data_IF_058730998596
#
_entry.id   IF_058730998596
#
_cell.length_a   1.000
_cell.length_b   1.000
_cell.length_c   1.000
_cell.angle_alpha   90.00
_cell.angle_beta   90.00
_cell.angle_gamma   90.00
#
_symmetry.space_group_name_H-M   'P 1'
#
loop_
_entity.id
_entity.type
_entity.pdbx_description
1 polymer ?
#
# COMPACT_ATOMS: atom_id res chain seq x y z
N UNK A 1 10.97 -6.30 8.61
CA UNK A 1 11.01 -7.85 7.90
C UNK A 1 12.52 -8.48 8.28
N UNK A 2 11.91 -10.14 8.53
CA UNK A 2 12.46 -11.18 9.18
C UNK A 2 13.50 -11.36 8.29
N UNK A 3 14.67 -11.19 8.64
CA UNK A 3 16.21 -11.90 7.75
C UNK A 3 16.70 -12.64 8.59
N UNK A 4 15.96 -13.47 9.50
CA UNK A 4 16.29 -14.86 9.97
C UNK A 4 16.89 -15.95 9.21
N UNK A 5 15.94 -15.82 7.70
CA UNK A 5 16.71 -16.88 6.77
C UNK A 5 18.37 -16.74 6.62
N UNK A 6 18.27 -15.95 6.02
CA UNK A 6 19.81 -14.84 6.06
C UNK A 6 20.66 -15.25 6.56
N UNK A 7 20.66 -14.78 7.98
CA UNK A 7 21.64 -14.74 8.86
C UNK A 7 22.22 -16.14 9.17
N UNK A 8 20.42 -16.93 9.25
CA UNK A 8 20.91 -18.53 9.78
C UNK A 8 21.91 -19.05 8.94
N UNK A 9 21.89 -18.92 7.39
CA UNK A 9 22.61 -19.46 6.11
C UNK A 9 23.83 -18.70 6.33
N UNK A 10 24.31 -18.06 6.22
CA UNK A 10 25.40 -16.96 6.35
C UNK A 10 26.21 -17.70 7.94
N UNK A 11 25.73 -17.98 8.45
CA UNK A 11 26.30 -18.48 10.33
C UNK A 11 26.63 -19.68 10.16
N UNK A 12 25.55 -21.12 9.37
CA UNK A 12 25.83 -22.24 9.68
C UNK A 12 26.13 -22.61 8.09
N UNK A 13 26.86 -22.63 6.93
CA UNK A 13 26.75 -22.81 5.97
C UNK A 13 27.00 -24.47 5.50
N UNK A 14 26.65 -25.10 6.54
CA UNK A 14 27.53 -26.51 6.25
C UNK A 14 26.16 -27.10 6.61
N UNK A 15 24.90 -26.69 7.15
CA UNK A 15 23.63 -27.18 7.07
C UNK A 15 22.56 -27.04 6.02
N UNK A 16 21.80 -28.10 5.65
CA UNK A 16 20.38 -28.11 4.90
C UNK A 16 19.57 -27.09 5.61
N UNK A 17 19.27 -26.28 5.23
CA UNK A 17 18.26 -24.97 5.34
C UNK A 17 16.54 -25.48 4.33
N UNK A 18 15.63 -25.92 5.19
CA UNK A 18 14.39 -25.97 4.87
C UNK A 18 13.64 -25.19 5.66
N UNK A 19 13.13 -24.03 4.62
CA UNK A 19 11.81 -23.07 5.26
C UNK A 19 10.69 -23.47 4.83
N UNK A 20 9.45 -24.08 5.38
CA UNK A 20 8.25 -24.14 4.99
C UNK A 20 7.45 -23.70 5.01
N UNK A 21 7.06 -22.47 4.46
CA UNK A 21 5.87 -21.24 4.41
C UNK A 21 4.74 -22.27 4.62
N UNK A 22 3.94 -22.61 5.65
CA UNK A 22 2.41 -23.09 4.62
C UNK A 22 1.99 -22.41 4.08
N UNK A 23 0.78 -22.54 3.46
CA UNK A 23 -0.08 -21.96 2.57
C UNK A 23 -0.66 -20.68 3.64
N UNK A 24 -0.98 -19.52 3.63
CA UNK A 24 -1.40 -18.87 4.45
C UNK A 24 -3.13 -19.49 4.48
N UNK A 25 -3.38 -20.13 5.64
CA UNK A 25 -5.01 -20.96 5.46
C UNK A 25 -5.13 -19.29 5.47
N UNK A 26 -6.83 -19.08 5.14
CA UNK A 26 -7.80 -17.95 6.15
C UNK A 26 -8.08 -18.27 7.17
N UNK A 27 -7.45 -17.40 7.80
CA UNK A 27 -7.59 -17.89 9.01
C UNK A 27 -8.42 -16.20 9.34
N UNK A 28 -9.82 -17.35 8.97
CA UNK A 28 -11.65 -16.69 9.66
C UNK A 28 -10.95 -17.03 11.12
N UNK A 29 -10.87 -15.65 12.05
CA UNK A 29 -10.61 -15.50 13.24
C UNK A 29 -11.82 -16.01 14.33
N UNK A 30 -11.73 -17.34 15.09
CA UNK A 30 -12.53 -17.41 15.82
C UNK A 30 -13.61 -16.36 16.04
N UNK A 31 -15.15 -16.12 16.09
CA UNK A 31 -15.96 -15.46 15.95
C UNK A 31 -16.37 -14.44 16.91
N UNK A 32 -14.96 -14.52 18.67
CA UNK A 32 -14.97 -14.27 19.81
C UNK A 32 -13.95 -13.25 19.89
N UNK A 33 -13.01 -13.33 19.09
CA UNK A 33 -12.37 -11.97 19.00
C UNK A 33 -12.98 -11.00 18.19
N UNK A 34 -13.72 -10.17 18.66
CA UNK A 34 -14.09 -8.94 18.08
C UNK A 34 -12.94 -7.94 18.30
N UNK A 35 -12.19 -8.05 16.62
CA UNK A 35 -11.01 -7.17 16.31
C UNK A 35 -12.44 -5.84 16.52
N UNK A 36 -12.03 -5.21 16.78
CA UNK A 36 -12.69 -3.59 16.81
C UNK A 36 -12.63 -3.20 15.55
N UNK A 37 -13.59 -3.34 14.88
CA UNK A 37 -13.91 -2.43 13.40
C UNK A 37 -13.71 -1.32 12.82
N UNK A 38 -12.51 -1.50 12.90
CA UNK A 38 -11.61 -0.11 12.73
C UNK A 38 -10.76 -0.36 11.26
N UNK A 39 -11.22 -1.71 10.84
CA UNK A 39 -10.73 -2.17 9.30
C UNK A 39 -12.06 -1.01 8.56
N UNK A 40 -12.74 -0.05 8.68
CA UNK A 40 -13.95 0.54 8.08
C UNK A 40 -13.55 1.83 7.74
N UNK A 41 -12.33 2.35 8.17
CA UNK A 41 -11.69 3.92 7.92
C UNK A 41 -10.17 3.93 7.26
N UNK A 42 -10.23 3.34 6.13
CA UNK A 42 -9.20 3.68 5.14
C UNK A 42 -9.32 4.94 4.78
N UNK A 43 -8.66 6.02 4.75
CA UNK A 43 -8.79 7.22 4.29
C UNK A 43 -8.20 7.31 2.85
N UNK A 44 -8.99 7.40 1.87
CA UNK A 44 -8.70 7.24 0.54
C UNK A 44 -8.57 8.72 -0.11
N UNK A 45 -7.43 9.37 -0.60
CA UNK A 45 -7.13 10.71 -0.87
C UNK A 45 -6.49 10.39 -1.89
N UNK A 46 -7.20 11.23 -3.21
CA UNK A 46 -6.82 11.30 -4.57
C UNK A 46 -5.92 12.46 -4.43
N UNK A 47 -4.63 12.55 -5.25
CA UNK A 47 -3.70 13.32 -5.42
C UNK A 47 -3.57 13.83 -6.99
N UNK A 48 -3.91 14.54 -7.53
CA UNK A 48 -3.82 15.01 -9.22
C UNK A 48 -1.78 15.25 -9.08
N UNK A 49 -1.32 14.86 -9.51
CA UNK A 49 0.01 14.44 -9.97
C UNK A 49 0.06 15.12 -11.93
N UNK A 50 0.62 16.23 -12.12
CA UNK A 50 1.58 16.35 -13.27
C UNK A 50 2.19 15.98 -14.42
N UNK A 51 1.61 15.84 -15.61
CA UNK A 51 2.79 14.45 -16.38
C UNK A 51 3.82 14.17 -16.91
N UNK A 52 4.49 15.79 -16.03
CA UNK A 52 6.12 15.74 -16.45
C UNK A 52 6.75 15.85 -15.19
N UNK A 53 6.21 16.11 -13.92
CA UNK A 53 6.94 15.99 -13.03
C UNK A 53 7.69 14.98 -12.08
N UNK A 54 9.22 15.48 -11.91
CA UNK A 54 10.33 14.55 -11.35
C UNK A 54 9.04 13.84 -10.47
N UNK A 55 9.94 12.41 -9.89
CA UNK A 55 9.32 11.26 -9.17
C UNK A 55 9.37 12.55 -7.58
N UNK A 56 10.53 12.88 -7.49
CA UNK A 56 10.73 13.56 -6.24
C UNK A 56 9.46 14.92 -6.27
N UNK A 57 9.67 15.51 -7.06
CA UNK A 57 8.17 16.49 -7.27
C UNK A 57 6.67 16.13 -6.67
N UNK A 58 6.76 14.86 -7.34
CA UNK A 58 5.44 13.82 -7.34
C UNK A 58 5.38 13.78 -5.60
N UNK A 59 6.08 12.66 -5.11
CA UNK A 59 5.92 12.44 -3.80
C UNK A 59 5.92 13.81 -3.02
N UNK A 60 6.24 14.65 -3.15
CA UNK A 60 6.21 15.95 -2.21
C UNK A 60 4.90 16.46 -2.73
N UNK A 61 4.16 16.45 -3.37
CA UNK A 61 2.57 16.81 -3.97
C UNK A 61 1.91 15.75 -3.04
N UNK A 62 2.32 14.54 -3.02
CA UNK A 62 1.45 13.76 -2.13
C UNK A 62 1.82 13.59 -0.64
N UNK A 63 2.74 14.24 -0.39
CA UNK A 63 2.80 14.39 1.01
C UNK A 63 2.22 15.75 1.59
N UNK A 64 1.50 16.71 0.82
CA UNK A 64 1.53 17.79 0.65
C UNK A 64 0.12 17.50 0.91
N UNK A 65 -0.52 16.38 0.36
CA UNK A 65 -2.15 16.15 0.35
C UNK A 65 -2.49 15.98 1.96
N UNK A 66 -1.63 15.36 2.92
CA UNK A 66 -1.31 15.00 4.26
C UNK A 66 -1.99 15.99 5.30
N UNK A 67 -0.82 16.74 5.09
CA UNK A 67 -0.97 17.85 6.17
C UNK A 67 -0.45 19.21 5.51
N UNK A 68 -1.12 20.44 6.09
CA UNK A 68 -0.74 21.77 6.04
C UNK A 68 0.18 22.36 7.10
N UNK A 69 1.19 21.33 7.71
CA UNK A 69 2.16 21.75 8.26
C UNK A 69 3.18 21.11 7.98
N UNK A 70 4.42 22.39 7.84
CA UNK A 70 5.81 21.83 7.41
C UNK A 70 6.34 20.91 8.09
N UNK A 71 6.44 21.02 9.38
CA UNK A 71 7.24 19.71 9.70
C UNK A 71 6.86 18.18 9.34
N UNK A 72 5.49 17.99 9.54
CA UNK A 72 4.54 16.79 9.22
C UNK A 72 4.60 16.67 7.66
N UNK A 73 4.78 17.14 6.79
CA UNK A 73 5.11 17.58 5.67
C UNK A 73 6.45 16.63 5.18
N UNK A 74 7.16 17.10 6.16
CA UNK A 74 8.66 16.80 5.47
C UNK A 74 8.86 15.25 6.05
N UNK A 75 8.36 14.89 7.28
CA UNK A 75 8.55 13.63 8.20
C UNK A 75 7.50 12.73 7.24
N UNK A 76 6.67 12.92 6.46
CA UNK A 76 5.76 12.44 5.62
C UNK A 76 7.03 12.08 4.25
N UNK A 77 7.32 13.35 3.67
CA UNK A 77 7.87 13.67 2.95
C UNK A 77 9.56 12.78 2.56
N UNK A 78 10.00 12.39 3.96
CA UNK A 78 10.65 11.27 3.98
C UNK A 78 10.44 10.04 3.69
N UNK A 79 9.69 9.62 4.50
CA UNK A 79 9.25 7.91 4.63
C UNK A 79 8.79 8.21 3.01
N UNK A 80 7.81 8.72 2.54
CA UNK A 80 7.61 8.42 1.18
C UNK A 80 9.27 8.23 -0.01
N UNK A 81 10.25 8.68 0.27
CA UNK A 81 11.27 8.80 -0.36
C UNK A 81 12.22 7.65 0.07
N UNK A 82 12.13 7.27 1.22
CA UNK A 82 12.65 5.97 1.95
C UNK A 82 12.30 5.35 1.28
N UNK A 83 10.93 5.31 1.26
CA UNK A 83 9.54 3.94 0.91
C UNK A 83 10.47 3.62 -0.64
N UNK A 84 10.38 4.40 -1.36
CA UNK A 84 10.54 4.29 -2.62
C UNK A 84 11.87 3.90 -3.46
N UNK A 85 12.92 4.19 -2.40
CA UNK A 85 13.94 4.06 -2.79
C UNK A 85 14.33 2.27 -2.29
N UNK A 86 14.04 2.14 -0.87
CA UNK A 86 14.45 0.35 -0.23
C UNK A 86 13.24 -0.47 -0.57
N UNK A 87 11.85 -0.65 -1.17
CA UNK A 87 11.30 -1.60 -1.13
C UNK A 87 9.63 -1.09 -2.12
N UNK A 88 10.18 -0.51 -2.90
CA UNK A 88 8.88 -0.21 -3.65
C UNK A 88 8.26 -1.78 -4.47
N UNK A 89 6.88 -1.54 -4.46
CA UNK A 89 6.39 -3.07 -4.62
C UNK A 89 5.49 -2.44 -6.26
N UNK A 90 6.23 -3.53 -7.16
CA UNK A 90 4.90 -3.18 -8.42
C UNK A 90 3.88 -4.04 -8.23
N UNK A 91 2.22 -3.88 -8.13
CA UNK A 91 1.53 -4.71 -8.09
C UNK A 91 1.24 -5.05 -9.26
N UNK A 92 0.77 -4.36 -10.34
CA UNK A 92 0.59 -4.76 -11.66
C UNK A 92 1.37 -3.63 -12.73
N UNK A 93 2.27 -4.06 -13.89
CA UNK A 93 2.35 -3.20 -14.92
C UNK A 93 1.77 -1.83 -15.18
N UNK A 94 2.62 -0.75 -14.50
CA UNK A 94 2.61 0.60 -14.52
C UNK A 94 1.92 1.00 -12.83
N UNK A 95 2.23 0.38 -11.94
CA UNK A 95 1.44 0.77 -10.89
C UNK A 95 2.24 0.19 -9.44
N UNK A 96 2.87 1.52 -8.94
CA UNK A 96 3.65 1.37 -7.92
C UNK A 96 3.05 1.79 -6.57
N UNK A 97 3.35 0.12 -5.11
CA UNK A 97 2.87 0.63 -4.22
C UNK A 97 3.85 1.22 -3.05
N UNK A 98 4.12 2.32 -2.46
CA UNK A 98 4.69 2.26 -1.19
C UNK A 98 3.75 2.31 0.18
N UNK A 99 4.63 1.52 0.98
CA UNK A 99 4.24 1.28 2.05
C UNK A 99 5.10 2.28 3.18
N UNK A 100 4.66 3.05 4.27
CA UNK A 100 4.96 3.54 5.75
C UNK A 100 4.49 3.48 6.58
N UNK A 101 5.19 3.30 8.10
CA UNK A 101 4.38 4.09 8.77
C UNK A 101 4.94 5.08 9.71
N UNK A 102 3.80 6.19 9.76
CA UNK A 102 4.21 7.48 10.30
C UNK A 102 2.91 7.43 11.73
N UNK A 103 4.26 8.00 12.62
CA UNK A 103 3.83 8.66 14.12
C UNK A 103 2.53 9.56 13.88
N UNK A 104 2.70 10.39 12.68
CA UNK A 104 2.13 11.29 12.29
C UNK A 104 0.65 11.52 11.72
N UNK A 105 0.12 10.14 11.84
CA UNK A 105 -0.98 9.88 10.83
C UNK A 105 -1.89 9.14 12.21
N UNK A 106 -2.96 9.39 12.17
CA UNK A 106 -3.91 9.00 13.06
C UNK A 106 -4.99 7.94 12.84
N UNK A 107 -5.06 7.64 11.57
CA UNK A 107 -5.58 6.85 10.39
C UNK A 107 -4.77 5.80 9.74
N UNK A 108 -4.78 5.05 9.00
CA UNK A 108 -4.38 4.32 7.95
C UNK A 108 -5.14 4.98 6.15
N UNK A 109 -4.52 5.55 5.54
CA UNK A 109 -4.55 6.92 4.99
C UNK A 109 -3.73 5.92 3.50
N UNK A 110 -4.15 6.10 2.31
CA UNK A 110 -3.81 5.72 1.36
C UNK A 110 -4.27 6.95 0.46
N UNK A 111 -2.77 7.52 -0.43
CA UNK A 111 -2.90 8.16 -1.07
C UNK A 111 -2.50 8.06 -2.68
N UNK A 112 -3.47 8.25 -3.57
CA UNK A 112 -3.58 8.22 -5.17
C UNK A 112 -3.48 8.98 -5.55
N UNK A 113 -2.10 8.59 -6.11
CA UNK A 113 -1.12 10.17 -7.06
C UNK A 113 -1.51 9.24 -8.64
N UNK A 114 -1.95 10.09 -9.42
CA UNK A 114 -1.80 9.08 -10.82
C UNK A 114 -1.20 10.81 -11.54
N UNK A 115 -0.42 10.28 -12.59
CA UNK A 115 0.30 11.82 -13.70
C UNK A 115 0.39 11.10 -15.19
N UNK A 116 0.83 10.19 -15.30
CA UNK A 116 1.18 9.15 -16.62
C UNK A 116 2.67 9.43 -16.86
N UNK A 117 3.23 10.22 -15.90
CA UNK A 117 4.81 10.69 -16.19
C UNK A 117 5.94 9.53 -16.24
N UNK A 118 5.47 8.34 -16.24
CA UNK A 118 6.48 6.99 -16.42
C UNK A 118 7.84 7.13 -15.20
N UNK A 119 7.14 7.37 -14.22
CA UNK A 119 8.08 7.38 -13.16
C UNK A 119 9.06 6.10 -12.27
N UNK A 120 10.12 5.72 -12.58
CA UNK A 120 11.14 4.95 -12.51
C UNK A 120 11.31 4.62 -10.76
N UNK A 121 11.13 3.77 -10.64
CA UNK A 121 11.14 3.09 -9.31
C UNK A 121 12.58 1.66 -9.50
N UNK A 122 13.28 1.68 -8.49
CA UNK A 122 14.24 0.38 -8.55
C UNK A 122 13.67 -0.85 -8.25
N UNK A 123 13.88 -1.29 -9.19
CA UNK A 123 13.91 -3.04 -9.07
C UNK A 123 12.14 -3.22 -9.53
N UNK A 124 11.27 -2.52 -9.81
CA UNK A 124 10.53 -1.89 -10.84
C UNK A 124 10.71 -2.09 -12.60
N UNK A 125 9.91 -2.71 -13.12
CA UNK A 125 10.01 -3.36 -14.98
C UNK A 125 9.72 -2.14 -15.67
N UNK A 126 8.37 -1.92 -15.40
CA UNK A 126 7.37 -1.13 -15.98
C UNK A 126 7.49 0.16 -14.94
N UNK A 127 8.04 1.71 -16.23
CA UNK A 127 7.54 2.77 -15.65
C UNK A 127 6.08 2.81 -15.16
N UNK A 128 5.86 4.01 -13.59
CA UNK A 128 4.72 4.08 -13.28
C UNK A 128 4.15 5.30 -13.82
N UNK A 129 2.84 4.56 -14.16
CA UNK A 129 1.83 6.12 -14.42
C UNK A 129 1.22 6.66 -12.72
N UNK A 130 1.12 5.57 -11.90
CA UNK A 130 0.48 5.63 -10.85
C UNK A 130 1.20 5.07 -9.39
N UNK A 131 1.25 5.85 -8.07
CA UNK A 131 1.22 5.75 -7.64
C UNK A 131 0.46 5.60 -6.20
N UNK A 132 0.59 4.51 -5.57
CA UNK A 132 -0.52 4.25 -4.73
C UNK A 132 0.37 4.13 -3.13
N UNK A 133 0.27 5.54 -2.18
CA UNK A 133 1.03 5.15 -0.71
C UNK A 133 0.29 4.87 0.26
N UNK A 134 0.58 3.93 0.89
CA UNK A 134 -0.55 3.14 1.71
C UNK A 134 0.88 3.49 3.09
N UNK A 135 0.04 5.11 4.01
CA UNK A 135 0.64 5.12 5.35
C UNK A 135 -0.32 5.01 6.44
N UNK A 136 0.41 3.79 7.37
CA UNK A 136 -0.01 3.57 8.53
C UNK A 136 0.08 4.82 9.73
N UNK A 137 -0.70 4.29 11.25
CA UNK A 137 0.01 4.40 12.00
C UNK A 137 0.77 3.49 12.29
N UNK A 138 2.16 4.55 13.25
CA UNK A 138 3.13 3.10 13.97
C UNK A 138 2.32 2.67 14.78
N UNK A 139 1.46 2.88 15.24
CA UNK A 139 0.60 2.01 16.48
C UNK A 139 -0.31 0.76 16.19
N UNK A 140 -0.55 0.97 14.58
CA UNK A 140 -1.29 -0.68 14.39
C UNK A 140 -0.13 -1.26 14.29
N UNK A 141 -1.17 -2.78 14.42
CA UNK A 141 -0.30 -4.30 14.43
C UNK A 141 -0.04 -4.73 13.04
N UNK A 142 0.99 -4.98 12.76
CA UNK A 142 1.96 -5.75 11.39
C UNK A 142 0.53 -6.30 10.67
N UNK A 143 -0.34 -6.86 11.70
CA UNK A 143 -1.50 -7.54 11.00
C UNK A 143 -2.82 -7.23 10.15
N UNK A 144 -2.79 -5.93 10.52
CA UNK A 144 -3.68 -4.87 10.12
C UNK A 144 -3.43 -4.46 9.12
N UNK A 145 -1.88 -4.05 8.84
CA UNK A 145 -1.42 -3.53 7.85
C UNK A 145 -0.74 -4.56 7.02
N UNK A 146 -0.71 -5.74 6.62
CA UNK A 146 -0.60 -6.60 6.32
C UNK A 146 -1.93 -7.08 5.54
N UNK A 147 -3.28 -7.04 6.32
CA UNK A 147 -4.39 -7.36 6.05
C UNK A 147 -5.18 -5.86 4.39
N UNK A 148 -4.47 -4.81 5.14
CA UNK A 148 -4.52 -3.74 3.98
C UNK A 148 -4.01 -4.27 2.58
N UNK A 149 -2.60 -4.59 2.88
CA UNK A 149 -2.16 -4.39 1.62
C UNK A 149 -2.15 -5.68 0.91
N UNK A 150 -2.88 -6.84 1.69
CA UNK A 150 -3.20 -7.97 1.02
C UNK A 150 -4.38 -7.50 -0.10
N UNK A 151 -5.19 -6.61 0.58
CA UNK A 151 -6.64 -6.46 -0.29
C UNK A 151 -6.58 -5.27 -0.91
N UNK A 152 -5.85 -4.76 -0.53
CA UNK A 152 -4.85 -3.84 -2.37
C UNK A 152 -4.63 -4.45 -3.49
N UNK A 153 -3.47 -5.48 -3.15
CA UNK A 153 -2.67 -6.00 -3.79
C UNK A 153 -3.99 -6.80 -4.80
N UNK A 154 -4.83 -7.78 -3.51
CA UNK A 154 -6.28 -8.48 -4.56
C UNK A 154 -7.23 -7.40 -5.24
N UNK A 155 -7.38 -6.51 -4.72
CA UNK A 155 -7.89 -5.37 -5.47
C UNK A 155 -7.63 -5.41 -6.86
N UNK A 156 -6.25 -4.85 -6.83
CA UNK A 156 -5.81 -4.52 -8.05
C UNK A 156 -5.08 -5.87 -9.22
N UNK A 157 -5.33 -6.84 -8.85
CA UNK A 157 -5.27 -8.24 -9.67
C UNK A 157 -6.43 -9.12 -9.63
N UNK A 158 -7.59 -8.92 -9.11
CA UNK A 158 -8.84 -9.70 -8.94
C UNK A 158 -10.18 -8.68 -9.88
N UNK A 159 -9.68 -7.32 -9.47
CA UNK A 159 -10.48 -6.35 -10.05
C UNK A 159 -10.45 -5.38 -11.60
N UNK A 160 -11.62 -5.14 -12.23
CA UNK A 160 -11.71 -4.32 -12.88
C UNK A 160 -10.54 -3.07 -13.30
N UNK A 161 -9.51 -3.14 -12.69
CA UNK A 161 -8.05 -2.65 -12.60
C UNK A 161 -7.30 -2.57 -13.40
N UNK A 162 -7.44 -4.37 -13.89
CA UNK A 162 -6.31 -5.01 -15.08
C UNK A 162 -7.02 -4.38 -16.16
N UNK A 163 -8.18 -4.03 -16.41
CA UNK A 163 -8.82 -3.37 -17.71
C UNK A 163 -8.75 -2.16 -17.68
N UNK A 164 -8.55 -1.40 -16.48
CA UNK A 164 -8.68 0.27 -16.40
C UNK A 164 -7.69 0.69 -16.64
N UNK A 165 -6.70 0.11 -16.46
CA UNK A 165 -4.80 0.42 -16.91
C UNK A 165 -4.72 0.74 -18.19
N UNK A 166 -5.45 0.62 -18.81
CA UNK A 166 -5.02 0.92 -20.93
C UNK A 166 -5.55 2.08 -20.74
N UNK A 167 -6.15 2.90 -20.39
CA UNK A 167 -6.36 4.05 -20.38
C UNK A 167 -6.14 5.23 -19.33
N UNK A 168 -5.38 6.33 -19.96
CA UNK A 168 -5.39 7.30 -18.74
C UNK A 168 -6.25 7.78 -18.11
N UNK A 169 -6.13 7.37 -16.40
CA UNK A 169 -6.80 7.46 -15.48
C UNK A 169 -6.47 8.69 -14.37
N UNK A 170 -7.45 8.85 -14.03
CA UNK A 170 -7.70 10.39 -13.17
C UNK A 170 -6.84 9.75 -11.85
N UNK A 171 -6.44 10.43 -10.52
CA UNK A 171 -6.17 9.90 -9.17
C UNK A 171 -7.70 9.82 -8.86
N UNK A 172 -8.65 10.89 -9.05
CA UNK A 172 -10.25 10.50 -8.41
C UNK A 172 -10.63 9.02 -8.84
N UNK A 173 -10.72 8.80 -10.31
CA UNK A 173 -11.24 7.94 -10.56
C UNK A 173 -10.53 6.43 -9.94
N UNK A 174 -9.11 6.10 -9.68
CA UNK A 174 -8.40 4.79 -9.01
C UNK A 174 -8.64 5.25 -7.78
N UNK A 175 -8.92 6.09 -7.42
CA UNK A 175 -9.34 6.07 -5.78
C UNK A 175 -10.89 5.91 -5.83
N UNK A 176 -12.37 6.17 -6.72
CA UNK A 176 -12.93 5.45 -6.75
C UNK A 176 -12.90 4.21 -6.63
N UNK A 177 -12.32 3.08 -7.82
CA UNK A 177 -12.18 1.74 -8.01
C UNK A 177 -12.02 1.45 -6.52
N UNK A 178 -10.95 1.94 -5.88
CA UNK A 178 -10.61 1.00 -4.97
C UNK A 178 -11.07 1.55 -3.18
N UNK A 179 -12.24 2.51 -3.45
CA UNK A 179 -13.29 2.36 -2.73
C UNK A 179 -13.98 1.46 -2.22
N UNK A 180 -14.73 1.04 -4.01
CA UNK A 180 -15.76 0.35 -3.98
C UNK A 180 -14.77 -1.20 -3.92
N UNK A 181 -13.95 -1.70 -3.94
CA UNK A 181 -13.01 -3.17 -4.00
C UNK A 181 -13.13 -3.25 -3.01
N UNK A 182 -12.66 -2.41 -1.91
CA UNK A 182 -12.71 -2.28 -0.46
C UNK A 182 -13.72 -2.85 0.16
N UNK A 183 -14.86 -2.00 0.00
CA UNK A 183 -16.30 -1.77 0.52
C UNK A 183 -16.62 -3.61 -0.45
N UNK A 184 -16.57 -3.94 -1.42
CA UNK A 184 -16.67 -5.20 -1.54
C UNK A 184 -15.93 -6.83 -0.64
N UNK A 185 -15.00 -6.11 -0.31
CA UNK A 185 -14.13 -7.44 -0.10
C UNK A 185 -14.69 -7.55 1.36
N UNK A 186 -15.45 -6.05 1.90
CA UNK A 186 -15.95 -6.57 3.21
C UNK A 186 -17.14 -7.05 3.04
N UNK A 187 -17.97 -8.42 3.55
CA UNK A 187 -19.21 -8.76 2.69
C UNK A 187 -19.89 -8.24 4.48
N UNK A 188 -20.74 -7.56 4.40
CA UNK A 188 -21.87 -7.40 5.89
C UNK A 188 -21.67 -8.95 6.07
N UNK A 189 -21.66 -8.43 7.70
CA UNK A 189 -21.40 -9.35 8.33
C UNK A 189 -23.13 -10.00 8.79
N UNK A 190 -23.81 -10.38 8.37
CA UNK A 190 -25.30 -10.61 8.46
C UNK A 190 -26.16 -9.97 9.64
N UNK A 191 -26.59 -9.65 9.40
CA UNK A 191 -28.31 -8.49 10.10
C UNK A 191 -29.38 -9.93 9.46
N UNK A 192 -29.24 -10.79 10.40
CA UNK A 192 -30.30 -11.68 10.38
C UNK A 192 -30.81 -12.02 11.78
N UNK A 193 -31.97 -10.77 12.03
CA UNK A 193 -32.57 -11.17 13.50
C UNK A 193 -34.51 -11.29 13.11
#
# INVERSE_FOLDING_TARGET
>A
MNRLPDIIAERFPQLNLLIAYPALMEYAPPSEYEIPDRTSQHMILPVTLDQAVPLDMALQTMAARLSDGDAQRNDIMKLLRQAAADYPVELVPGIVMLHAHSDSVESTTILVGAGGAGWSFPGVETPAGTILALISPRSNSPEVHLAALSQLARACREGEFTRVIREPMSAEDIAGVLKTAIRKAIPDGNAEA
#
